data_IF_114229184953
#
_entry.id   IF_114229184953
#
_cell.length_a   1.000
_cell.length_b   1.000
_cell.length_c   1.000
_cell.angle_alpha   90.00
_cell.angle_beta   90.00
_cell.angle_gamma   90.00
#
_symmetry.space_group_name_H-M   'P 1'
#
loop_
_entity.id
_entity.type
_entity.pdbx_description
1 polymer ?
#
# COMPACT_ATOMS: atom_id res chain seq x y z
N UNK A 1 -18.83 -16.95 1.66
CA UNK A 1 -17.83 -16.13 1.69
C UNK A 1 -16.39 -16.08 2.43
N UNK A 2 -16.67 -15.95 3.53
CA UNK A 2 -14.95 -16.09 4.31
C UNK A 2 -14.39 -17.27 3.63
N UNK A 3 -14.20 -18.37 3.56
CA UNK A 3 -13.62 -18.93 2.46
C UNK A 3 -13.05 -18.56 1.33
N UNK A 4 -13.96 -17.76 0.38
CA UNK A 4 -12.94 -17.04 -0.47
C UNK A 4 -12.83 -15.88 -0.31
N UNK A 5 -12.59 -15.28 0.59
CA UNK A 5 -12.05 -14.19 1.21
C UNK A 5 -10.58 -14.71 1.31
N UNK A 6 -10.11 -15.29 2.13
CA UNK A 6 -9.31 -16.45 2.70
C UNK A 6 -8.62 -16.77 1.92
N UNK A 7 -9.53 -17.59 0.93
CA UNK A 7 -8.35 -17.86 -0.17
C UNK A 7 -8.01 -16.99 -0.99
N UNK A 8 -8.44 -15.53 -1.25
CA UNK A 8 -8.03 -14.47 -2.15
C UNK A 8 -6.57 -13.77 -1.29
N UNK A 9 -6.54 -13.87 -0.18
CA UNK A 9 -5.57 -13.10 0.63
C UNK A 9 -4.84 -14.10 0.79
N UNK A 10 -5.29 -15.27 0.45
CA UNK A 10 -3.50 -16.54 0.87
C UNK A 10 -2.74 -16.53 -0.84
N UNK A 11 -3.54 -16.07 -2.01
CA UNK A 11 -2.80 -16.08 -3.17
C UNK A 11 -1.85 -14.95 -3.10
N UNK A 12 -2.86 -13.61 -2.68
CA UNK A 12 -2.02 -12.39 -3.06
C UNK A 12 -0.91 -12.66 -1.79
N UNK A 13 -0.88 -13.27 -0.68
CA UNK A 13 0.34 -13.11 0.20
C UNK A 13 1.60 -14.34 -0.61
N UNK A 14 0.91 -15.22 -1.12
CA UNK A 14 1.78 -15.81 -1.69
C UNK A 14 2.54 -15.11 -3.09
N UNK A 15 1.60 -14.54 -3.55
CA UNK A 15 2.38 -13.68 -4.58
C UNK A 15 3.38 -12.26 -4.15
N UNK A 16 3.25 -11.70 -3.11
CA UNK A 16 3.78 -11.05 -2.32
C UNK A 16 5.31 -11.73 -1.89
N UNK A 17 5.48 -12.85 -1.68
CA UNK A 17 6.12 -13.96 -0.82
C UNK A 17 7.60 -14.47 -2.34
N UNK A 18 6.73 -14.54 -3.53
CA UNK A 18 7.57 -14.61 -4.49
C UNK A 18 7.98 -13.90 -5.16
N UNK A 19 7.71 -12.31 -4.51
CA UNK A 19 8.72 -11.28 -5.34
C UNK A 19 7.61 -10.84 -6.65
N UNK A 20 6.71 -11.00 -6.36
CA UNK A 20 5.34 -10.51 -7.26
C UNK A 20 4.81 -9.23 -7.25
N UNK A 21 4.70 -8.46 -7.51
CA UNK A 21 3.71 -7.25 -6.55
C UNK A 21 3.11 -6.61 -7.73
N UNK A 22 2.28 -5.75 -7.68
CA UNK A 22 1.48 -5.43 -7.93
C UNK A 22 1.91 -3.66 -7.87
N UNK A 23 1.33 -2.39 -8.84
CA UNK A 23 1.48 -1.37 -8.51
C UNK A 23 0.86 -0.54 -7.24
N UNK A 24 -0.54 -1.61 -7.18
CA UNK A 24 -1.43 -0.51 -6.25
C UNK A 24 -1.97 -1.83 -5.26
N UNK A 25 -2.33 -1.47 -4.05
CA UNK A 25 -2.65 -2.51 -3.15
C UNK A 25 -3.83 -1.67 -2.12
N UNK A 26 -5.42 -1.60 -2.37
CA UNK A 26 -6.28 -1.15 -1.32
C UNK A 26 -6.61 -2.34 -0.96
N UNK A 27 -6.19 -2.15 0.60
CA UNK A 27 -6.45 -3.24 1.63
C UNK A 27 -7.43 -2.65 2.19
N UNK A 28 -8.90 -3.06 2.22
CA UNK A 28 -10.13 -2.20 2.55
C UNK A 28 -10.91 -3.58 3.40
N UNK A 29 -11.59 -3.15 3.91
CA UNK A 29 -12.33 -4.04 4.62
C UNK A 29 -12.78 -3.75 6.59
N UNK A 30 -13.48 -5.01 7.20
CA UNK A 30 -13.32 -4.96 8.51
C UNK A 30 -12.79 -5.74 9.42
N UNK A 31 -11.73 -7.19 8.38
CA UNK A 31 -10.94 -7.39 8.94
C UNK A 31 -9.75 -7.17 8.40
N UNK A 32 -9.74 -6.47 9.81
CA UNK A 32 -8.08 -5.77 9.95
C UNK A 32 -7.09 -6.68 10.19
N UNK A 33 -7.47 -7.87 10.28
CA UNK A 33 -6.01 -9.33 10.89
C UNK A 33 -5.64 -9.39 9.28
N UNK A 34 -6.33 -9.25 8.17
CA UNK A 34 -5.92 -9.74 7.07
C UNK A 34 -4.92 -8.54 5.83
N UNK A 35 -5.76 -6.57 6.46
CA UNK A 35 -5.36 -6.07 6.32
C UNK A 35 -3.60 -6.03 6.75
N UNK A 36 -3.68 -5.73 8.11
CA UNK A 36 -1.84 -5.71 8.57
C UNK A 36 -1.35 -6.71 8.16
N UNK A 37 -1.59 -8.13 7.80
CA UNK A 37 -0.97 -9.22 7.56
C UNK A 37 -0.29 -9.14 5.94
N UNK A 38 -1.60 -8.40 5.38
CA UNK A 38 -0.93 -8.43 3.64
C UNK A 38 0.15 -7.09 3.76
N UNK A 39 -0.42 -6.35 4.65
CA UNK A 39 0.88 -4.92 4.68
C UNK A 39 2.06 -5.43 5.23
N UNK A 40 1.72 -6.09 6.65
CA UNK A 40 3.47 -6.10 6.66
C UNK A 40 4.09 -7.58 5.79
N UNK A 41 3.57 -8.43 5.43
CA UNK A 41 4.30 -9.28 4.03
C UNK A 41 4.85 -8.56 3.18
N UNK A 42 4.31 -7.31 2.44
CA UNK A 42 4.87 -6.28 1.82
C UNK A 42 6.14 -5.78 2.16
N UNK A 43 5.84 -5.08 3.35
CA UNK A 43 7.29 -4.50 3.25
C UNK A 43 8.00 -5.02 4.30
N UNK A 44 8.42 -6.23 4.65
CA UNK A 44 9.31 -7.39 4.40
C UNK A 44 9.55 -8.14 3.30
N UNK A 45 8.78 -7.77 2.31
CA UNK A 45 9.80 -8.47 1.13
C UNK A 45 9.54 -7.64 -0.23
N UNK A 46 9.21 -6.23 -0.24
CA UNK A 46 8.99 -5.17 -1.35
C UNK A 46 10.77 -4.50 -1.86
N UNK A 47 11.35 -4.32 -0.47
CA UNK A 47 12.65 -3.81 -0.74
C UNK A 47 13.28 -4.80 0.43
N UNK A 48 14.89 -4.76 -0.33
CA UNK A 48 16.11 -4.96 0.74
C UNK A 48 16.28 -4.19 1.34
N UNK A 49 16.74 -4.77 2.53
CA UNK A 49 17.57 -3.81 4.17
C UNK A 49 18.04 -2.62 3.10
N UNK A 50 18.92 -2.26 2.72
CA UNK A 50 20.03 -1.64 2.27
C UNK A 50 19.37 -0.08 1.18
N UNK A 51 18.25 -0.78 0.56
CA UNK A 51 17.24 0.27 -0.31
C UNK A 51 16.18 0.87 0.65
N UNK A 52 15.84 0.47 1.90
CA UNK A 52 14.33 0.99 2.61
C UNK A 52 14.77 2.45 2.93
N UNK A 53 16.15 2.59 3.38
CA UNK A 53 16.25 3.68 3.82
C UNK A 53 16.06 5.25 3.10
N UNK A 54 16.12 4.85 2.04
CA UNK A 54 16.19 5.89 0.53
C UNK A 54 14.36 5.82 -0.10
N UNK A 55 13.93 4.31 0.16
CA UNK A 55 12.93 3.88 -0.57
C UNK A 55 11.78 3.27 -0.40
N UNK A 56 11.74 3.60 1.17
CA UNK A 56 10.38 3.03 1.95
C UNK A 56 9.50 4.45 2.79
N UNK A 57 8.90 4.17 2.45
CA UNK A 57 8.08 5.40 3.29
C UNK A 57 6.70 5.01 4.02
N UNK A 58 6.45 5.10 5.35
CA UNK A 58 5.40 4.66 5.65
C UNK A 58 4.82 5.98 6.64
N UNK A 59 3.48 6.28 5.85
CA UNK A 59 2.69 7.29 6.40
C UNK A 59 1.18 7.07 6.91
N UNK A 60 0.89 7.73 8.24
CA UNK A 60 -0.49 7.74 8.73
C UNK A 60 -1.49 8.65 8.68
N UNK A 61 -2.56 8.29 8.40
CA UNK A 61 -3.56 8.92 7.98
C UNK A 61 -4.04 10.41 8.34
N UNK A 62 -3.76 10.16 10.35
CA UNK A 62 -3.76 10.91 10.96
C UNK A 62 -2.61 12.45 10.91
N UNK A 63 -1.80 11.79 10.00
CA UNK A 63 -0.81 13.28 9.83
C UNK A 63 -0.80 13.45 8.52
N UNK A 64 -1.75 13.39 7.75
CA UNK A 64 -1.94 13.66 6.48
C UNK A 64 -3.36 14.60 6.09
N UNK A 65 -3.37 15.70 5.59
CA UNK A 65 -4.61 16.23 5.61
C UNK A 65 -5.21 15.26 3.99
N UNK A 66 -4.49 15.61 3.09
CA UNK A 66 -4.97 15.36 1.79
C UNK A 66 -4.19 14.43 0.94
N UNK A 67 -4.94 13.35 0.40
CA UNK A 67 -3.91 12.75 -0.93
C UNK A 67 -3.00 13.02 -1.73
N UNK A 68 -3.07 13.85 -1.55
CA UNK A 68 -1.75 14.95 -3.00
C UNK A 68 -0.84 14.75 -2.21
N UNK A 69 -0.59 14.40 -1.09
CA UNK A 69 0.76 14.33 -0.47
C UNK A 69 1.54 13.04 -0.65
N UNK A 70 0.14 11.86 -0.70
CA UNK A 70 0.96 10.33 -1.39
C UNK A 70 0.75 10.12 -2.48
N UNK A 71 -0.01 11.02 -3.73
CA UNK A 71 0.12 11.03 -4.43
C UNK A 71 1.84 11.32 -5.13
N UNK A 72 2.04 12.71 -4.72
CA UNK A 72 3.34 13.09 -4.89
C UNK A 72 4.59 12.14 -4.44
N UNK A 73 4.64 11.77 -3.75
CA UNK A 73 5.54 10.59 -3.01
C UNK A 73 5.16 9.62 -3.78
N UNK A 74 3.89 9.05 -4.28
CA UNK A 74 3.81 7.73 -5.23
C UNK A 74 4.84 8.25 -6.69
N UNK A 75 4.47 9.37 -7.17
CA UNK A 75 5.59 9.72 -8.03
C UNK A 75 7.01 9.93 -8.42
N UNK A 76 7.61 10.00 -7.41
CA UNK A 76 8.89 9.61 -7.60
C UNK A 76 9.58 8.61 -7.88
N UNK A 77 10.75 8.40 -8.54
CA UNK A 77 11.63 7.39 -9.15
C UNK A 77 11.83 7.24 -7.98
N UNK A 78 12.31 5.53 -7.75
CA UNK A 78 13.27 5.37 -6.45
C UNK A 78 14.59 5.12 -6.65
N UNK A 79 15.30 5.53 -5.54
CA UNK A 79 17.04 5.79 -5.54
C UNK A 79 17.57 4.87 -5.30
N UNK A 80 18.30 3.89 -6.59
CA UNK A 80 19.41 3.23 -6.63
C UNK A 80 18.65 1.62 -5.99
N UNK A 81 17.49 1.75 -6.85
CA UNK A 81 16.17 0.54 -6.49
C UNK A 81 15.50 0.61 -7.42
N UNK A 82 15.30 -0.54 -7.60
CA UNK A 82 14.30 -0.69 -8.55
C UNK A 82 12.61 -0.04 -8.47
N UNK A 83 12.72 -0.18 -7.17
CA UNK A 83 11.30 0.46 -6.72
C UNK A 83 11.13 0.75 -5.44
N UNK A 84 10.17 1.55 -5.22
CA UNK A 84 10.10 2.43 -3.78
C UNK A 84 8.65 2.25 -3.18
N UNK A 85 8.82 1.88 -1.74
CA UNK A 85 7.18 1.53 -1.42
C UNK A 85 6.97 2.74 -0.59
N UNK A 86 5.75 2.80 -0.71
CA UNK A 86 4.58 3.63 0.09
C UNK A 86 3.38 3.58 0.58
N UNK A 87 3.78 2.99 1.74
CA UNK A 87 2.55 2.51 2.90
C UNK A 87 1.38 3.73 3.63
N UNK A 88 0.05 3.64 3.50
CA UNK A 88 -0.41 4.60 3.94
C UNK A 88 -1.44 3.71 5.33
N UNK A 89 -1.26 3.83 5.93
CA UNK A 89 -1.98 3.37 7.22
C UNK A 89 -2.78 4.09 7.84
N UNK A 90 -4.32 3.59 7.95
CA UNK A 90 -5.45 4.37 9.04
C UNK A 90 -5.40 5.44 7.68
N UNK A 91 -5.88 4.84 6.50
CA UNK A 91 -6.32 6.23 5.72
C UNK A 91 -7.58 6.47 5.57
N UNK A 92 -8.39 5.85 6.78
CA UNK A 92 -10.20 6.14 6.14
C UNK A 92 -10.78 7.63 5.96
N UNK A 93 -9.42 8.92 6.59
CA UNK A 93 -10.23 10.12 6.95
C UNK A 93 -9.25 10.83 6.00
N UNK A 94 -8.82 10.34 5.20
CA UNK A 94 -7.97 11.74 4.31
C UNK A 94 -8.78 11.89 3.19
N UNK A 95 -8.70 13.23 3.26
CA UNK A 95 -9.37 14.19 1.98
C UNK A 95 -8.65 13.93 0.93
N UNK A 96 -9.28 14.33 -0.42
CA UNK A 96 -8.72 14.44 -1.67
C UNK A 96 -8.49 13.11 -2.35
N UNK A 97 -9.53 12.26 -1.79
CA UNK A 97 -9.80 11.18 -2.76
C UNK A 97 -9.93 11.21 -4.13
N UNK A 98 -10.50 12.12 -4.79
CA UNK A 98 -9.70 12.27 -6.25
C UNK A 98 -8.96 12.24 -6.84
N UNK A 99 -7.62 13.50 -5.67
CA UNK A 99 -6.34 12.84 -6.63
C UNK A 99 -6.01 11.57 -6.13
N UNK A 100 -6.30 10.60 -5.65
CA UNK A 100 -5.53 9.20 -5.52
C UNK A 100 -6.10 8.29 -6.24
N UNK A 101 -7.68 8.79 -6.98
CA UNK A 101 -8.52 7.67 -7.91
C UNK A 101 -7.59 8.16 -9.05
N UNK A 102 -7.31 9.63 -9.27
CA UNK A 102 -6.70 9.75 -10.94
C UNK A 102 -5.54 9.57 -10.70
N UNK A 103 -4.66 9.34 -9.87
CA UNK A 103 -3.31 8.50 -9.76
C UNK A 103 -3.31 6.75 -10.17
N UNK A 104 -4.62 6.28 -9.91
CA UNK A 104 -4.43 5.26 -9.91
C UNK A 104 -4.71 4.40 -11.53
N UNK A 105 -5.66 5.54 -12.14
CA UNK A 105 -6.23 5.52 -13.48
C UNK A 105 -4.26 5.39 -14.60
N UNK A 106 -3.68 5.84 -14.03
CA UNK A 106 -2.24 5.43 -14.47
C UNK A 106 -1.20 5.64 -13.39
N UNK A 107 -0.65 4.42 -12.37
CA UNK A 107 0.07 4.19 -11.56
C UNK A 107 1.31 4.24 -12.32
N UNK A 108 2.43 4.38 -11.19
CA UNK A 108 4.03 4.23 -11.78
C UNK A 108 4.37 2.77 -11.03
N UNK A 109 5.00 2.23 -12.53
CA UNK A 109 4.86 0.74 -12.01
C UNK A 109 6.25 0.85 -11.25
N UNK A 110 6.77 1.64 -11.26
CA UNK A 110 8.03 1.83 -9.97
C UNK A 110 8.07 2.10 -8.54
N UNK A 111 6.33 2.14 -8.13
CA UNK A 111 6.23 2.22 -7.09
C UNK A 111 5.28 1.85 -6.48
N UNK A 112 5.29 0.96 -5.52
CA UNK A 112 4.68 -0.13 -4.35
C UNK A 112 3.43 0.83 -3.63
N UNK A 113 2.14 1.21 -4.23
CA UNK A 113 1.12 2.24 -3.36
C UNK A 113 0.77 1.03 -2.40
N UNK A 114 0.70 1.03 -1.07
CA UNK A 114 -0.41 0.26 -0.31
C UNK A 114 -0.97 1.52 0.13
N UNK A 115 -2.41 1.07 0.64
CA UNK A 115 -3.07 2.11 1.22
C UNK A 115 -4.17 1.22 2.43
N UNK A 116 -4.38 1.65 3.65
CA UNK A 116 -4.74 0.63 4.43
C UNK A 116 -6.03 1.45 4.75
N UNK A 117 -7.61 0.82 4.41
CA UNK A 117 -8.67 1.70 4.70
C UNK A 117 -9.38 0.54 6.01
N UNK A 118 -9.37 0.74 6.98
CA UNK A 118 -10.12 -0.16 8.00
C UNK A 118 -11.33 0.83 7.86
N UNK A 119 -12.40 -0.58 7.85
CA UNK A 119 -13.85 -0.12 8.12
C UNK A 119 -14.24 -0.48 9.01
N UNK A 120 -15.48 -0.25 9.75
CA UNK A 120 -15.87 -0.39 10.80
C UNK A 120 -16.03 -0.03 12.29
N UNK A 121 -14.64 0.79 12.01
CA UNK A 121 -14.52 1.61 13.16
C UNK A 121 -15.96 2.54 13.84
N UNK A 122 -15.81 2.41 15.14
CA UNK A 122 -16.66 2.99 15.23
C UNK A 122 -16.40 4.40 15.54
#
# INVERSE_FOLDING_TARGET
MAKKDTNQHLAILQDIRNKVFKPVYLLMGEESYYIDLICETIIENALKDSERDFNQTILYGADIDDFAIVVNAAKRFPMMAERQLIVVKEAQNIKGVDNLLYYLQKPLMSTILVICHKNGSP
#
